data_IF_419544256465
#
_entry.id   IF_419544256465
#
_cell.length_a   1.000
_cell.length_b   1.000
_cell.length_c   1.000
_cell.angle_alpha   90.00
_cell.angle_beta   90.00
_cell.angle_gamma   90.00
#
_symmetry.space_group_name_H-M   'P 1'
#
loop_
_entity.id
_entity.type
_entity.pdbx_description
1 polymer ?
#
# COMPACT_ATOMS: atom_id res chain seq x y z
N UNK A 1 6.43 -3.63 22.51
CA UNK A 1 7.82 -3.81 22.11
C UNK A 1 7.57 -5.64 21.93
N UNK A 2 7.11 -5.99 21.77
CA UNK A 2 6.81 -7.86 21.72
C UNK A 2 7.38 -8.28 20.66
N UNK A 3 6.46 -7.56 19.21
CA UNK A 3 7.05 -7.78 18.06
C UNK A 3 8.12 -7.38 17.15
N UNK A 4 8.72 -6.64 17.43
CA UNK A 4 9.70 -5.93 17.09
C UNK A 4 11.47 -6.82 17.10
N UNK A 5 11.57 -7.04 18.67
CA UNK A 5 12.78 -7.80 18.86
C UNK A 5 12.59 -8.79 18.20
N UNK A 6 11.36 -10.49 17.81
CA UNK A 6 11.44 -11.26 17.26
C UNK A 6 12.08 -11.38 15.38
N UNK A 7 11.29 -9.31 15.01
CA UNK A 7 11.73 -9.44 13.73
C UNK A 7 13.02 -8.64 13.50
N UNK A 8 13.89 -8.53 14.31
CA UNK A 8 15.32 -7.66 15.05
C UNK A 8 16.15 -9.19 14.48
N UNK A 9 16.12 -10.33 15.23
CA UNK A 9 16.36 -11.01 15.69
C UNK A 9 16.90 -11.68 14.22
N UNK A 10 15.50 -12.33 13.56
CA UNK A 10 15.31 -13.07 12.42
C UNK A 10 15.55 -12.20 11.58
N UNK A 11 15.88 -10.55 11.26
CA UNK A 11 16.62 -10.00 10.01
C UNK A 11 17.87 -9.98 10.33
N UNK A 12 18.78 -9.77 11.45
CA UNK A 12 20.11 -9.99 11.96
C UNK A 12 20.71 -11.10 11.77
N UNK A 13 19.81 -12.35 11.73
CA UNK A 13 20.36 -13.73 11.54
C UNK A 13 20.00 -14.86 9.75
N UNK A 14 20.74 -14.34 8.52
CA UNK A 14 20.61 -14.71 7.20
C UNK A 14 19.93 -15.93 7.43
N UNK A 15 20.56 -16.77 7.79
CA UNK A 15 20.00 -18.55 7.85
C UNK A 15 18.35 -18.80 8.58
N UNK A 16 18.26 -17.60 9.36
CA UNK A 16 16.52 -18.40 9.79
C UNK A 16 15.70 -17.68 8.88
N UNK A 17 16.22 -16.55 8.34
CA UNK A 17 15.62 -15.31 7.56
C UNK A 17 15.31 -16.36 5.85
N UNK A 18 15.82 -17.28 6.08
CA UNK A 18 15.72 -17.97 4.76
C UNK A 18 14.63 -18.91 4.80
N UNK A 19 14.28 -19.85 5.68
CA UNK A 19 13.67 -20.32 6.61
C UNK A 19 11.94 -19.83 6.50
N UNK A 20 11.88 -18.60 7.37
CA UNK A 20 10.89 -17.55 7.75
C UNK A 20 10.95 -16.63 7.74
N UNK A 21 10.06 -15.53 6.26
CA UNK A 21 10.25 -14.59 6.83
C UNK A 21 10.48 -13.33 7.73
N UNK A 22 11.41 -12.97 8.16
CA UNK A 22 11.04 -12.38 9.61
C UNK A 22 9.87 -11.11 9.81
N UNK A 23 8.57 -10.59 8.81
CA UNK A 23 7.67 -10.39 9.03
C UNK A 23 6.57 -11.90 9.87
N UNK A 24 6.74 -12.70 8.91
CA UNK A 24 5.68 -13.84 9.71
C UNK A 24 6.36 -14.31 10.94
N UNK A 25 7.28 -14.56 11.33
CA UNK A 25 8.56 -14.38 12.54
C UNK A 25 7.98 -13.63 13.58
N UNK A 26 7.49 -12.48 13.12
CA UNK A 26 6.99 -11.55 14.01
C UNK A 26 5.54 -11.71 14.23
N UNK A 27 4.90 -11.95 12.83
CA UNK A 27 3.29 -12.06 13.46
C UNK A 27 2.98 -13.54 14.65
N UNK A 28 4.22 -14.54 13.97
CA UNK A 28 3.98 -16.00 15.20
C UNK A 28 4.43 -15.25 16.23
N UNK A 29 5.37 -14.82 16.73
CA UNK A 29 5.68 -14.73 18.17
C UNK A 29 4.98 -13.67 18.34
N UNK A 30 4.26 -12.87 17.69
CA UNK A 30 3.53 -11.25 18.31
C UNK A 30 1.93 -12.26 19.02
N UNK A 31 1.23 -13.15 17.99
CA UNK A 31 -0.08 -13.77 18.29
C UNK A 31 0.33 -14.39 19.34
N UNK A 32 1.00 -15.42 19.57
CA UNK A 32 1.36 -16.09 21.20
C UNK A 32 1.94 -14.82 22.00
N UNK A 33 2.51 -14.27 22.01
CA UNK A 33 2.59 -13.10 23.11
C UNK A 33 0.89 -12.33 23.29
N UNK A 34 0.22 -11.85 22.44
CA UNK A 34 -0.92 -11.69 22.60
C UNK A 34 -2.21 -12.18 23.76
N UNK A 35 -1.58 -13.65 22.92
CA UNK A 35 -2.60 -14.68 23.81
C UNK A 35 -2.23 -14.97 24.82
N UNK A 36 -0.86 -15.25 24.76
CA UNK A 36 -0.09 -15.67 26.71
C UNK A 36 -0.63 -14.59 27.50
N UNK A 37 -0.37 -13.23 26.81
CA UNK A 37 -0.64 -12.20 28.03
C UNK A 37 -2.86 -12.00 28.14
N UNK A 38 -3.31 -12.86 27.69
CA UNK A 38 -4.98 -12.53 27.96
C UNK A 38 -5.40 -11.56 27.13
N UNK A 39 -4.48 -10.59 26.16
CA UNK A 39 -5.32 -9.53 25.57
C UNK A 39 -5.73 -9.68 24.87
N UNK A 40 -6.16 -11.09 24.24
CA UNK A 40 -6.89 -11.33 23.08
C UNK A 40 -8.31 -11.28 23.02
N UNK A 41 -9.33 -10.52 22.94
CA UNK A 41 -10.60 -10.84 23.69
C UNK A 41 -11.56 -10.54 22.62
N UNK A 42 -11.92 -12.01 21.89
CA UNK A 42 -12.86 -12.03 21.27
C UNK A 42 -14.21 -11.82 21.90
N UNK A 43 -15.20 -10.56 21.56
CA UNK A 43 -16.45 -11.08 21.91
C UNK A 43 -17.40 -11.84 21.05
N UNK A 44 -17.87 -12.23 22.35
CA UNK A 44 -18.72 -13.62 22.29
C UNK A 44 -20.58 -13.18 21.41
N UNK A 45 -19.96 -13.00 20.08
CA UNK A 45 -21.15 -12.57 18.93
C UNK A 45 -21.23 -12.87 17.80
N UNK A 46 -21.04 -14.41 17.71
CA UNK A 46 -21.53 -14.80 16.21
C UNK A 46 -21.59 -14.34 15.03
N UNK A 47 -20.65 -13.05 14.38
CA UNK A 47 -21.21 -12.99 13.08
C UNK A 47 -21.04 -13.85 12.07
N UNK A 48 -21.17 -13.13 10.74
CA UNK A 48 -21.35 -14.28 9.85
C UNK A 48 -19.74 -14.35 9.11
N UNK A 49 -19.43 -15.57 8.75
CA UNK A 49 -18.28 -16.35 8.52
C UNK A 49 -17.67 -15.96 7.44
N UNK A 50 -18.82 -15.58 6.46
CA UNK A 50 -18.60 -15.03 4.95
C UNK A 50 -18.91 -13.94 4.77
N UNK A 51 -18.44 -12.95 3.87
CA UNK A 51 -18.84 -11.92 3.69
C UNK A 51 -19.63 -11.47 2.23
N UNK A 52 -21.01 -11.49 2.65
CA UNK A 52 -21.89 -11.12 1.48
C UNK A 52 -22.10 -9.92 0.47
N UNK A 53 -21.71 -10.14 -0.39
CA UNK A 53 -22.14 -8.86 -1.43
C UNK A 53 -23.21 -7.92 -1.02
N UNK A 54 -22.88 -6.58 -0.65
CA UNK A 54 -24.16 -6.00 -0.39
C UNK A 54 -23.87 -4.76 -1.47
N UNK A 55 -25.07 -4.56 -2.45
CA UNK A 55 -25.05 -3.48 -3.49
C UNK A 55 -25.09 -2.29 -2.73
N UNK A 56 -24.26 -0.96 -2.75
CA UNK A 56 -24.33 0.24 -2.28
C UNK A 56 -24.50 1.16 -3.73
N UNK A 57 -25.83 2.09 -3.32
CA UNK A 57 -26.43 2.98 -4.77
C UNK A 57 -25.07 4.59 -3.84
N UNK A 58 -24.29 4.62 -5.20
CA UNK A 58 -23.51 5.87 -4.71
C UNK A 58 -24.40 7.10 -4.95
N UNK A 59 -24.30 8.37 -3.49
CA UNK A 59 -24.55 9.56 -3.63
C UNK A 59 -23.29 10.18 -4.11
N UNK A 60 -23.75 11.09 -5.11
CA UNK A 60 -23.56 12.34 -5.74
C UNK A 60 -23.00 13.73 -5.34
N UNK A 61 -22.50 13.94 -4.74
CA UNK A 61 -22.21 15.52 -4.10
C UNK A 61 -21.22 16.20 -4.51
N UNK A 62 -21.52 17.46 -5.00
CA UNK A 62 -20.12 18.70 -5.31
C UNK A 62 -18.87 18.59 -4.21
N UNK A 63 -19.32 18.28 -3.31
CA UNK A 63 -18.42 18.66 -1.90
C UNK A 63 -17.66 17.37 -2.06
N UNK A 64 -18.40 16.09 -2.31
CA UNK A 64 -17.38 14.96 -2.49
C UNK A 64 -16.53 14.66 -3.72
N UNK A 65 -16.95 15.45 -5.06
CA UNK A 65 -16.34 15.26 -5.79
C UNK A 65 -14.90 16.75 -5.91
N UNK A 66 -15.18 17.23 -5.23
CA UNK A 66 -13.90 18.14 -5.27
C UNK A 66 -12.99 17.98 -3.94
N UNK A 67 -13.81 17.46 -3.06
CA UNK A 67 -12.83 16.98 -1.64
C UNK A 67 -12.00 15.21 -2.18
N UNK A 68 -12.46 14.73 -2.31
CA UNK A 68 -12.73 13.37 -2.40
C UNK A 68 -12.35 12.97 -4.14
N UNK A 69 -12.77 13.04 -4.79
CA UNK A 69 -12.80 12.59 -5.99
C UNK A 69 -11.53 13.01 -6.90
N UNK A 70 -11.04 14.62 -7.15
CA UNK A 70 -10.21 14.70 -7.64
C UNK A 70 -8.98 14.49 -6.98
N UNK A 71 -8.33 14.94 -5.38
CA UNK A 71 -7.67 14.21 -5.10
C UNK A 71 -7.38 12.87 -5.31
N UNK A 72 -8.17 12.23 -4.75
CA UNK A 72 -8.01 10.48 -5.09
C UNK A 72 -7.91 10.34 -6.56
N UNK A 73 -8.19 10.40 -7.61
CA UNK A 73 -8.37 10.25 -8.80
C UNK A 73 -6.17 10.84 -9.21
N UNK A 74 -6.01 11.35 -8.73
CA UNK A 74 -4.50 12.14 -9.01
C UNK A 74 -3.90 11.11 -8.02
N UNK A 75 -4.19 10.68 -6.75
CA UNK A 75 -3.41 9.90 -6.16
C UNK A 75 -3.45 8.59 -6.57
N UNK A 76 -4.42 8.18 -6.97
CA UNK A 76 -4.59 6.95 -7.44
C UNK A 76 -3.84 7.00 -9.29
N UNK A 77 -4.20 7.59 -9.83
CA UNK A 77 -3.45 7.41 -11.34
C UNK A 77 -1.74 7.97 -11.48
N UNK A 78 -1.39 8.99 -10.60
CA UNK A 78 -0.38 9.23 -10.38
C UNK A 78 1.11 8.31 -8.95
N UNK A 79 0.46 8.34 -8.18
CA UNK A 79 0.97 7.88 -7.33
C UNK A 79 0.89 6.14 -7.58
N UNK A 80 -0.12 5.66 -7.28
CA UNK A 80 -0.60 4.02 -6.73
C UNK A 80 -0.24 3.59 -8.82
N UNK A 81 -0.71 3.80 -9.19
CA UNK A 81 -0.39 3.26 -10.25
C UNK A 81 0.93 3.58 -11.32
N UNK A 82 1.52 5.30 -11.03
CA UNK A 82 3.22 5.06 -11.09
C UNK A 82 3.91 4.19 -10.35
N UNK A 83 3.98 4.26 -8.96
CA UNK A 83 4.33 3.62 -8.39
C UNK A 83 4.44 1.98 -9.13
N UNK A 84 3.70 1.42 -9.49
CA UNK A 84 3.30 -0.22 -9.63
C UNK A 84 3.72 -0.41 -10.90
N UNK A 85 3.73 0.92 -12.13
CA UNK A 85 4.91 1.00 -13.38
C UNK A 85 5.86 0.95 -12.77
N UNK A 86 6.58 2.23 -11.97
CA UNK A 86 7.87 1.75 -11.92
C UNK A 86 8.95 0.80 -11.17
N UNK A 87 7.64 0.20 -10.38
CA UNK A 87 8.24 -1.25 -9.98
C UNK A 87 8.65 -2.36 -11.09
N UNK A 88 7.52 -2.36 -11.96
CA UNK A 88 7.49 -3.35 -12.64
C UNK A 88 8.61 -3.38 -13.92
N UNK A 89 9.13 -2.00 -14.72
CA UNK A 89 9.88 -1.37 -15.20
C UNK A 89 11.48 -2.28 -14.59
N UNK A 90 11.40 -1.69 -13.31
CA UNK A 90 12.45 -2.40 -12.79
C UNK A 90 12.80 -3.65 -12.71
N UNK A 91 11.91 -4.59 -12.57
CA UNK A 91 11.94 -5.65 -12.72
C UNK A 91 12.16 -6.38 -14.21
N UNK A 92 12.29 -5.45 -15.53
CA UNK A 92 12.17 -5.56 -16.51
C UNK A 92 11.17 -5.70 -17.43
N UNK A 93 9.71 -5.92 -16.59
CA UNK A 93 8.64 -6.00 -17.51
C UNK A 93 8.35 -4.46 -18.51
N UNK A 94 7.76 -4.78 -19.31
CA UNK A 94 7.06 -3.41 -19.99
C UNK A 94 5.46 -3.32 -19.66
N UNK A 95 5.03 -2.48 -18.65
CA UNK A 95 3.73 -2.52 -18.17
C UNK A 95 2.75 -1.67 -19.60
N UNK A 96 1.68 -2.29 -19.53
CA UNK A 96 1.06 -1.61 -20.47
C UNK A 96 -0.01 -0.32 -19.73
N UNK A 97 0.78 0.85 -20.04
CA UNK A 97 0.36 1.89 -18.95
C UNK A 97 -1.50 2.16 -19.21
N UNK A 98 -1.52 1.95 -20.50
CA UNK A 98 -3.23 3.27 -20.38
C UNK A 98 -4.20 1.46 -20.61
N UNK A 99 -3.45 0.43 -20.77
CA UNK A 99 -4.55 -0.66 -20.34
C UNK A 99 -4.88 -0.79 -18.76
N UNK A 100 -3.56 -0.03 -17.39
CA UNK A 100 -3.71 -0.75 -16.06
C UNK A 100 -4.68 0.96 -15.78
N UNK A 101 -4.52 1.77 -16.55
CA UNK A 101 -5.47 2.99 -16.23
C UNK A 101 -6.84 2.64 -16.39
N UNK A 102 -6.71 2.46 -17.64
CA UNK A 102 -8.47 1.46 -18.10
C UNK A 102 -8.76 0.30 -17.20
N UNK A 103 -8.18 -0.54 -16.77
CA UNK A 103 -9.04 -1.40 -16.08
C UNK A 103 -9.16 -0.80 -14.66
N UNK A 104 -7.66 -0.01 -14.24
CA UNK A 104 -8.64 0.78 -12.51
C UNK A 104 -9.71 1.86 -12.62
N UNK A 105 -9.82 2.23 -14.09
CA UNK A 105 -11.19 2.98 -14.15
C UNK A 105 -12.42 1.76 -13.96
N UNK A 106 -12.32 1.28 -14.90
CA UNK A 106 -13.30 0.38 -15.09
C UNK A 106 -13.45 -0.39 -13.68
N UNK A 107 -12.78 -1.37 -12.90
CA UNK A 107 -12.73 -2.31 -11.77
C UNK A 107 -12.83 -0.75 -10.54
N UNK A 108 -12.49 0.38 -10.33
CA UNK A 108 -13.11 1.09 -9.50
C UNK A 108 -14.81 1.52 -9.72
N UNK A 109 -14.78 1.67 -10.94
CA UNK A 109 -16.69 1.54 -11.69
C UNK A 109 -17.59 0.83 -10.53
N UNK A 110 -17.01 -0.48 -10.92
CA UNK A 110 -17.53 -2.13 -10.00
C UNK A 110 -17.55 -1.75 -9.00
N UNK A 111 -16.40 -1.47 -8.26
CA UNK A 111 -16.66 -1.74 -7.34
C UNK A 111 -17.27 -0.47 -6.20
N UNK A 112 -17.62 0.63 -7.06
CA UNK A 112 -18.44 1.26 -6.22
C UNK A 112 -19.76 1.32 -5.48
N UNK A 113 -19.89 0.29 -6.70
CA UNK A 113 -21.71 -0.43 -6.98
C UNK A 113 -21.96 -1.59 -5.30
N UNK A 114 -20.50 -2.11 -4.69
CA UNK A 114 -20.60 -2.90 -3.60
C UNK A 114 -19.73 -1.80 -2.16
N UNK A 115 -19.97 -0.59 -2.51
CA UNK A 115 -18.94 0.39 -1.59
C UNK A 115 -17.41 0.08 -1.15
N UNK A 116 -16.58 -0.61 -2.27
CA UNK A 116 -15.21 -0.69 -2.24
C UNK A 116 -14.35 0.12 -2.65
N UNK A 117 -12.93 0.06 -2.44
CA UNK A 117 -12.40 1.21 -2.54
C UNK A 117 -12.08 1.19 -4.02
N UNK A 118 -11.12 1.99 -4.94
CA UNK A 118 -10.83 2.11 -5.85
C UNK A 118 -9.83 1.42 -6.37
N UNK A 119 -9.68 0.50 -7.87
CA UNK A 119 -8.43 -0.49 -8.14
C UNK A 119 -7.37 -0.08 -8.55
N UNK A 120 -6.08 -0.03 -8.12
CA UNK A 120 -5.12 0.46 -8.27
C UNK A 120 -3.82 -0.54 -8.92
N UNK A 121 -2.82 -0.39 -9.12
CA UNK A 121 -1.54 -1.04 -9.59
C UNK A 121 -0.40 -0.36 -8.63
N UNK A 122 -0.31 -1.33 -7.48
CA UNK A 122 -0.11 -0.71 -6.47
C UNK A 122 1.71 -1.41 -6.52
N UNK A 123 2.29 -0.11 -5.99
CA UNK A 123 4.08 -0.65 -5.85
C UNK A 123 4.58 -1.92 -5.16
N UNK A 124 3.93 -1.69 -3.22
CA UNK A 124 3.87 -2.90 -2.70
C UNK A 124 3.88 -4.13 -3.27
N UNK A 125 2.73 -4.76 -3.78
CA UNK A 125 2.18 -5.79 -4.23
C UNK A 125 2.51 -6.32 -5.53
N UNK A 126 3.48 -5.57 -6.38
CA UNK A 126 4.17 -5.64 -7.31
C UNK A 126 5.31 -6.06 -6.94
N UNK A 127 6.17 -5.39 -6.22
CA UNK A 127 7.43 -5.42 -5.48
C UNK A 127 7.92 -6.91 -5.00
N UNK A 128 6.53 -7.29 -3.92
CA UNK A 128 6.49 -8.93 -3.57
C UNK A 128 6.54 -9.22 -4.92
N UNK A 129 5.87 -9.32 -5.88
CA UNK A 129 5.12 -10.34 -6.88
C UNK A 129 6.45 -10.76 -7.85
N UNK A 130 7.42 -9.41 -7.88
CA UNK A 130 8.67 -9.58 -8.55
C UNK A 130 9.82 -9.75 -8.39
N UNK A 131 9.95 -9.96 -6.72
CA UNK A 131 11.02 -10.41 -5.81
C UNK A 131 11.37 -11.62 -6.23
N UNK A 132 10.94 -13.02 -6.26
CA UNK A 132 11.71 -14.27 -6.58
C UNK A 132 10.96 -14.62 -8.21
N UNK A 133 11.90 -15.92 -8.19
CA UNK A 133 11.29 -16.61 -9.09
C UNK A 133 11.98 -16.00 -10.76
N UNK A 134 11.68 -16.80 -11.54
CA UNK A 134 11.84 -16.48 -12.95
C UNK A 134 11.16 -15.49 -13.76
N UNK A 135 11.28 -14.46 -14.54
CA UNK A 135 10.65 -13.05 -14.84
C UNK A 135 9.23 -13.84 -15.38
N UNK A 136 9.85 -14.76 -16.40
CA UNK A 136 8.55 -15.39 -17.26
C UNK A 136 7.33 -16.54 -16.34
N UNK A 137 7.56 -16.11 -15.12
CA UNK A 137 6.87 -17.46 -14.54
C UNK A 137 6.51 -16.36 -13.18
N UNK A 138 6.43 -15.27 -13.02
CA UNK A 138 6.10 -14.03 -12.01
C UNK A 138 4.60 -13.89 -12.20
N UNK A 139 3.99 -13.95 -13.21
CA UNK A 139 2.49 -14.12 -13.60
C UNK A 139 1.65 -14.80 -12.59
N UNK A 140 2.20 -16.42 -12.55
CA UNK A 140 1.86 -17.30 -11.60
C UNK A 140 1.67 -17.41 -10.04
N UNK A 141 2.07 -16.36 -9.72
CA UNK A 141 2.62 -15.62 -8.09
C UNK A 141 1.18 -14.27 -8.34
N UNK A 142 1.07 -13.72 -9.16
CA UNK A 142 -0.20 -12.63 -9.26
C UNK A 142 -1.74 -13.63 -9.76
N UNK A 143 -1.11 -15.10 -10.46
CA UNK A 143 -2.86 -15.63 -10.13
C UNK A 143 -2.74 -16.33 -9.00
N UNK A 144 -1.66 -16.57 -8.24
CA UNK A 144 -1.75 -17.24 -6.93
C UNK A 144 -2.34 -15.89 -5.85
N UNK A 145 -1.61 -15.22 -6.06
CA UNK A 145 -2.55 -13.40 -4.84
C UNK A 145 -3.90 -14.01 -5.00
N UNK A 146 -4.19 -13.13 -6.58
CA UNK A 146 -5.68 -13.18 -6.49
C UNK A 146 -6.50 -14.14 -6.53
N UNK A 147 -6.06 -15.38 -6.82
CA UNK A 147 -7.19 -16.43 -5.59
C UNK A 147 -6.98 -16.35 -4.09
N UNK A 148 -5.92 -16.14 -3.46
CA UNK A 148 -5.64 -16.09 -2.07
C UNK A 148 -6.43 -14.20 -1.89
N UNK A 149 -6.32 -12.97 -2.97
CA UNK A 149 -7.30 -12.29 -2.40
C UNK A 149 -8.70 -12.87 -2.06
N UNK A 150 -9.27 -13.21 -3.46
CA UNK A 150 -10.57 -13.91 -2.97
C UNK A 150 -10.90 -14.49 -2.13
N UNK A 151 -10.31 -15.57 -2.06
CA UNK A 151 -10.23 -16.10 -0.48
C UNK A 151 -10.48 -15.23 0.85
N UNK A 152 -9.60 -14.69 1.18
CA UNK A 152 -9.79 -13.76 2.10
C UNK A 152 -10.46 -12.82 1.89
N UNK A 153 -10.96 -12.44 0.60
CA UNK A 153 -12.47 -11.52 0.82
C UNK A 153 -13.57 -12.34 0.96
N UNK A 154 -13.67 -13.62 1.01
CA UNK A 154 -14.74 -14.47 0.99
C UNK A 154 -14.82 -14.30 3.01
N UNK A 155 -13.72 -14.96 3.74
CA UNK A 155 -13.91 -14.96 5.14
C UNK A 155 -13.92 -13.40 5.90
N UNK A 156 -13.48 -12.52 4.91
CA UNK A 156 -13.17 -11.31 5.39
C UNK A 156 -13.77 -10.99 7.13
N UNK A 157 -15.02 -11.19 7.08
CA UNK A 157 -15.88 -10.87 8.57
C UNK A 157 -14.82 -11.21 9.70
N UNK A 158 -14.78 -12.80 9.52
CA UNK A 158 -13.92 -13.63 10.36
C UNK A 158 -12.58 -12.80 10.94
N UNK A 159 -11.86 -12.67 8.91
CA UNK A 159 -10.04 -11.99 9.37
C UNK A 159 -10.65 -10.21 10.32
N UNK A 160 -11.58 -9.58 10.10
CA UNK A 160 -11.78 -8.54 10.28
C UNK A 160 -11.62 -8.99 12.66
N UNK A 161 -12.76 -9.20 12.25
CA UNK A 161 -12.88 -9.54 13.61
C UNK A 161 -12.20 -10.13 15.03
N UNK A 162 -10.98 -11.00 13.44
CA UNK A 162 -9.48 -11.29 14.92
C UNK A 162 -8.88 -10.02 14.60
N UNK A 163 -8.56 -9.41 13.68
CA UNK A 163 -7.68 -8.37 13.77
C UNK A 163 -8.36 -7.50 14.88
N UNK A 164 -9.48 -7.25 15.00
CA UNK A 164 -10.59 -6.20 16.26
C UNK A 164 -10.25 -6.51 17.74
N UNK A 165 -10.49 -8.09 18.23
CA UNK A 165 -9.79 -8.95 18.83
C UNK A 165 -8.20 -9.22 19.38
N UNK A 166 -7.34 -8.65 18.43
CA UNK A 166 -6.01 -8.07 18.74
C UNK A 166 -5.76 -6.62 18.96
N UNK A 167 -5.13 -6.43 20.19
CA UNK A 167 -4.64 -5.12 20.57
C UNK A 167 -3.97 -4.31 19.39
N UNK A 168 -4.22 -3.26 19.40
CA UNK A 168 -4.37 -2.18 18.11
C UNK A 168 -3.11 -1.53 18.12
N UNK A 169 -2.20 -1.41 19.34
CA UNK A 169 -0.74 -1.21 19.25
C UNK A 169 0.10 -2.38 18.58
N UNK A 170 -0.05 -3.75 18.28
CA UNK A 170 0.07 -4.84 17.67
C UNK A 170 -0.10 -4.56 16.20
N UNK A 171 -1.32 -4.39 15.99
CA UNK A 171 -1.55 -4.46 14.73
C UNK A 171 -0.82 -3.62 14.08
N UNK A 172 -0.92 -2.07 14.55
CA UNK A 172 0.31 -1.07 13.96
C UNK A 172 1.26 -1.05 13.79
N UNK A 173 2.11 -2.12 14.91
CA UNK A 173 3.78 -2.56 14.82
C UNK A 173 3.74 -3.52 13.89
N UNK A 174 3.14 -4.28 13.78
CA UNK A 174 3.37 -5.37 12.53
C UNK A 174 3.27 -4.94 11.41
N UNK A 175 2.49 -3.96 11.09
CA UNK A 175 2.06 -2.90 9.72
C UNK A 175 3.58 -2.24 9.40
N UNK A 176 3.62 -1.39 10.51
CA UNK A 176 4.86 -0.56 10.16
C UNK A 176 6.22 -1.49 9.92
N UNK A 177 6.16 -2.58 10.71
CA UNK A 177 7.33 -3.22 10.05
C UNK A 177 7.35 -3.79 8.77
N UNK A 178 6.21 -4.20 8.82
CA UNK A 178 6.05 -5.01 7.24
C UNK A 178 6.24 -3.55 6.09
N UNK A 179 6.18 -2.43 6.36
CA UNK A 179 6.39 -1.55 5.51
C UNK A 179 7.36 -0.68 5.29
N UNK A 180 8.48 -1.13 6.37
CA UNK A 180 9.94 -0.74 6.70
C UNK A 180 10.88 -0.64 5.38
N UNK A 181 10.44 -1.55 5.01
CA UNK A 181 10.97 -2.32 3.26
C UNK A 181 10.99 -1.37 2.17
N UNK A 182 9.75 -1.32 2.22
CA UNK A 182 8.51 -0.46 0.88
C UNK A 182 9.57 1.04 1.16
N UNK A 183 9.42 1.38 2.50
CA UNK A 183 9.78 2.56 2.66
C UNK A 183 11.22 2.97 2.56
N UNK A 184 11.99 2.52 2.92
CA UNK A 184 13.66 2.13 2.32
C UNK A 184 13.65 2.32 1.29
N UNK A 185 13.00 1.23 0.31
CA UNK A 185 13.24 1.69 -1.45
C UNK A 185 12.36 2.64 -1.88
N UNK A 186 11.61 3.41 -1.18
CA UNK A 186 11.14 4.91 -1.62
C UNK A 186 11.76 5.64 -1.73
N UNK A 187 12.45 5.89 -0.47
CA UNK A 187 13.53 6.80 -0.28
C UNK A 187 14.62 6.45 -1.03
N UNK A 188 15.02 5.14 -1.60
CA UNK A 188 16.37 4.97 -2.54
C UNK A 188 15.83 5.59 -3.59
N UNK A 189 14.77 5.34 -3.95
CA UNK A 189 14.16 5.42 -5.43
C UNK A 189 13.97 7.39 -5.62
N UNK A 190 13.83 7.81 -4.45
CA UNK A 190 12.85 9.42 -4.45
C UNK A 190 14.42 10.17 -4.52
N UNK A 191 16.07 9.80 -3.66
CA UNK A 191 17.08 10.54 -3.94
C UNK A 191 18.00 9.76 -4.67
N UNK A 192 17.40 9.17 -5.55
CA UNK A 192 18.67 8.42 -6.34
C UNK A 192 19.18 9.02 -7.77
N UNK A 193 18.27 10.09 -8.21
CA UNK A 193 18.50 10.60 -9.80
C UNK A 193 17.96 11.72 -9.19
N UNK A 194 16.97 12.43 -10.21
CA UNK A 194 16.99 13.79 -10.55
C UNK A 194 15.75 14.31 -9.76
N UNK A 195 15.09 15.44 -9.42
CA UNK A 195 14.19 16.13 -8.75
C UNK A 195 14.46 15.60 -6.99
N UNK A 196 15.15 15.52 -6.56
CA UNK A 196 15.61 15.14 -5.20
C UNK A 196 14.58 16.49 -3.81
N UNK A 197 14.92 17.78 -4.95
CA UNK A 197 14.66 18.37 -3.83
C UNK A 197 13.08 18.57 -3.61
N UNK A 198 12.65 18.33 -4.60
CA UNK A 198 10.94 18.08 -5.03
C UNK A 198 10.41 17.18 -3.86
N UNK A 199 11.07 15.72 -4.27
CA UNK A 199 10.90 14.84 -3.30
C UNK A 199 11.39 14.70 -1.71
N UNK A 200 12.17 15.61 -1.66
CA UNK A 200 11.96 16.19 -0.28
C UNK A 200 11.18 16.72 0.03
N UNK A 201 10.84 17.55 -0.49
CA UNK A 201 9.65 18.84 0.20
C UNK A 201 8.37 17.98 0.46
N UNK A 202 8.25 17.33 -1.23
CA UNK A 202 6.63 16.57 -0.75
C UNK A 202 6.91 16.02 0.18
N UNK A 203 8.03 15.06 0.65
CA UNK A 203 7.98 14.21 2.17
C UNK A 203 7.69 14.85 3.42
N UNK A 204 8.41 15.96 3.31
CA UNK A 204 8.32 16.90 4.91
C UNK A 204 7.05 17.50 4.84
N UNK A 205 6.23 17.84 3.67
CA UNK A 205 4.94 18.49 3.70
C UNK A 205 3.52 17.31 4.24
N UNK A 206 4.32 16.56 3.99
CA UNK A 206 3.14 15.04 4.02
C UNK A 206 3.42 14.55 5.11
N UNK A 207 4.56 14.43 6.01
CA UNK A 207 4.82 14.05 7.70
C UNK A 207 4.33 15.02 8.40
N UNK A 208 4.71 16.74 8.14
CA UNK A 208 3.84 17.78 8.82
C UNK A 208 2.53 17.61 9.07
N UNK A 209 1.43 16.63 8.34
CA UNK A 209 0.02 16.25 8.39
C UNK A 209 -1.07 17.48 7.59
N UNK A 210 -0.06 18.18 6.83
CA UNK A 210 -0.88 19.27 6.49
C UNK A 210 -2.16 19.47 5.72
N UNK A 211 -3.12 19.34 6.64
CA UNK A 211 -4.72 18.98 6.36
C UNK A 211 -5.13 20.05 5.53
N UNK A 212 -5.55 20.56 4.39
CA UNK A 212 -6.35 21.70 4.04
C UNK A 212 -7.33 21.52 3.40
N UNK A 213 -8.77 22.33 3.27
CA UNK A 213 -9.73 22.16 2.50
C UNK A 213 -10.53 20.49 2.85
N UNK A 214 -10.23 20.31 3.85
CA UNK A 214 -10.41 18.67 4.29
C UNK A 214 -9.98 17.33 3.16
N UNK A 215 -8.71 17.91 2.47
CA UNK A 215 -7.67 17.45 1.42
C UNK A 215 -6.38 16.66 2.62
N UNK A 216 -6.15 15.59 2.50
CA UNK A 216 -4.85 14.80 3.54
C UNK A 216 -3.59 15.25 2.84
N UNK A 217 -2.66 15.27 3.92
CA UNK A 217 -1.12 16.05 3.40
C UNK A 217 -0.61 15.30 2.29
N UNK A 218 -0.86 14.20 1.76
CA UNK A 218 -0.39 13.13 1.07
C UNK A 218 -0.58 14.24 -0.56
N UNK A 219 -1.25 14.88 -0.65
CA UNK A 219 -2.05 15.09 -1.83
C UNK A 219 -0.99 16.64 -1.58
N UNK A 220 -1.22 17.33 -1.02
CA UNK A 220 -0.65 18.58 -0.56
C UNK A 220 0.79 18.33 -1.01
N UNK A 221 1.46 17.09 -0.58
CA UNK A 221 2.90 17.00 -0.40
C UNK A 221 3.14 16.71 -1.80
N UNK A 222 2.62 16.47 -2.49
CA UNK A 222 2.75 16.19 -3.95
C UNK A 222 2.89 17.17 -4.85
N UNK A 223 1.60 18.23 -4.66
CA UNK A 223 1.32 19.33 -5.36
C UNK A 223 2.28 20.33 -4.81
N UNK A 224 2.99 20.73 -4.07
CA UNK A 224 3.63 21.74 -3.65
C UNK A 224 4.59 21.13 -3.92
N UNK A 225 5.18 19.94 -3.53
CA UNK A 225 6.51 19.19 -4.06
C UNK A 225 7.06 19.27 -5.56
N UNK A 226 5.56 19.03 -6.37
CA UNK A 226 5.94 19.05 -7.63
C UNK A 226 6.26 20.43 -8.33
N UNK A 227 5.08 21.63 -7.55
CA UNK A 227 5.44 23.21 -7.76
C UNK A 227 6.89 23.44 -7.35
N UNK A 228 7.47 23.29 -6.35
CA UNK A 228 8.89 23.58 -5.98
C UNK A 228 9.90 23.07 -6.75
N UNK A 229 9.90 21.64 -7.17
CA UNK A 229 10.10 21.55 -8.21
C UNK A 229 10.45 21.85 -9.54
N UNK A 230 9.38 22.31 -9.89
CA UNK A 230 9.36 23.15 -11.46
C UNK A 230 9.85 24.11 -11.35
N UNK A 231 10.13 25.03 -10.10
CA UNK A 231 10.54 26.51 -10.02
C UNK A 231 12.20 26.36 -9.67
N UNK A 232 12.62 25.42 -8.93
CA UNK A 232 14.28 25.41 -8.34
C UNK A 232 14.78 24.34 -9.02
N UNK A 233 14.49 22.93 -9.80
CA UNK A 233 15.38 22.30 -10.75
C UNK A 233 14.17 22.14 -11.99
N UNK A 234 14.33 23.22 -12.30
CA UNK A 234 14.36 23.77 -13.69
C UNK A 234 15.46 22.69 -14.87
N UNK A 235 16.38 22.85 -14.50
CA UNK A 235 17.21 22.23 -15.72
C UNK A 235 17.15 20.74 -15.82
N UNK A 236 17.15 20.41 -14.51
CA UNK A 236 16.32 19.07 -14.90
C UNK A 236 15.79 18.52 -15.44
N UNK A 237 14.88 19.41 -15.73
CA UNK A 237 13.50 18.99 -16.94
C UNK A 237 13.41 19.44 -18.02
N UNK A 238 14.90 20.51 -18.37
CA UNK A 238 15.45 20.71 -19.53
C UNK A 238 16.16 19.37 -20.12
N UNK A 239 17.03 18.83 -19.14
CA UNK A 239 17.60 17.68 -19.69
C UNK A 239 16.93 16.32 -20.00
N UNK A 240 15.53 16.36 -19.26
CA UNK A 240 14.97 14.72 -19.77
C UNK A 240 14.06 15.24 -21.09
N UNK A 241 13.51 16.49 -21.60
CA UNK A 241 13.27 16.70 -23.05
C UNK A 241 14.56 16.10 -23.96
N UNK A 242 15.26 16.44 -23.53
CA UNK A 242 16.42 15.85 -24.91
C UNK A 242 17.10 14.38 -24.90
#
# INVERSE_FOLDING_TARGET
MLGVRPFLVLSAVPLLGRFLPPVLGALGVGVVAVVASGQFTLEPGGGPFFATPTFTVPEFTWAAQLELVVPLAITVLIVQNGQGIAVLNAAGHRPPVNVFAMSSGIFSVLNAGFGAVSACVTGPTNALLTSSGEKHRQYTGALVYGVLSLVCALVSPTLVRLMLATPEAFVLALGGIAMLKALQQAFVTAFSTTFTFGSLVTFVVTIADLNLFNIHAAFWGILIGYLVSRVLERDQYADQRR
#
